data_IF_111700525652
#
_entry.id   IF_111700525652
#
_cell.length_a   1.000
_cell.length_b   1.000
_cell.length_c   1.000
_cell.angle_alpha   90.00
_cell.angle_beta   90.00
_cell.angle_gamma   90.00
#
_symmetry.space_group_name_H-M   'P 1'
#
loop_
_entity.id
_entity.type
_entity.pdbx_description
1 polymer ?
#
# COMPACT_ATOMS: atom_id res chain seq x y z
N UNK A 1 11.42 -15.20 -21.27
CA UNK A 1 12.29 -13.78 -21.21
C UNK A 1 12.46 -12.67 -20.72
N UNK A 2 12.98 -12.86 -18.97
CA UNK A 2 12.96 -12.30 -17.91
C UNK A 2 13.70 -10.67 -18.28
N UNK A 3 13.19 -9.81 -18.71
CA UNK A 3 14.00 -8.38 -18.84
C UNK A 3 15.15 -8.17 -18.39
N UNK A 4 16.01 -8.60 -18.60
CA UNK A 4 16.90 -7.39 -17.90
C UNK A 4 17.14 -6.10 -17.93
N UNK A 5 16.76 -5.59 -17.00
CA UNK A 5 16.94 -4.03 -16.68
C UNK A 5 18.37 -4.17 -17.06
N UNK A 6 18.86 -2.98 -17.73
CA UNK A 6 20.61 -3.08 -17.61
C UNK A 6 20.52 -2.02 -16.81
N UNK A 7 22.05 -2.06 -16.21
CA UNK A 7 22.76 -1.31 -15.35
C UNK A 7 22.58 0.53 -15.84
N UNK A 8 22.48 0.42 -17.09
CA UNK A 8 22.19 1.78 -17.58
C UNK A 8 20.97 2.64 -17.62
N UNK A 9 19.77 2.08 -17.88
CA UNK A 9 18.52 2.18 -17.30
C UNK A 9 18.72 2.44 -15.70
N UNK A 10 19.47 2.10 -14.96
CA UNK A 10 19.45 2.28 -13.33
C UNK A 10 19.97 3.83 -12.71
N UNK A 11 20.94 4.10 -13.75
CA UNK A 11 21.21 5.50 -13.85
C UNK A 11 20.83 6.39 -13.90
N UNK A 12 19.68 6.56 -14.94
CA UNK A 12 19.21 7.33 -16.03
C UNK A 12 17.63 7.58 -15.04
N UNK A 13 17.04 6.80 -14.28
CA UNK A 13 15.92 7.14 -13.35
C UNK A 13 14.51 6.48 -14.67
N UNK A 14 13.61 6.48 -13.80
CA UNK A 14 12.19 5.87 -15.04
C UNK A 14 11.09 6.41 -15.06
N UNK A 15 10.38 7.39 -15.72
CA UNK A 15 9.64 8.25 -15.33
C UNK A 15 8.02 7.51 -15.05
N UNK A 16 7.29 7.80 -13.80
CA UNK A 16 5.78 7.86 -13.81
C UNK A 16 4.77 8.45 -14.02
N UNK A 17 3.85 7.71 -14.28
CA UNK A 17 2.88 8.70 -13.49
C UNK A 17 1.85 7.73 -12.28
N UNK A 18 2.04 9.07 -11.23
CA UNK A 18 0.99 8.49 -10.04
C UNK A 18 -0.16 8.94 -10.12
N UNK A 19 -1.35 8.58 -9.40
CA UNK A 19 -2.22 8.64 -9.09
C UNK A 19 -2.47 8.67 -7.85
N UNK A 20 -3.00 9.56 -6.50
CA UNK A 20 -3.29 9.29 -5.32
C UNK A 20 -5.10 9.15 -5.71
N UNK A 21 -5.07 8.24 -4.10
CA UNK A 21 -6.42 7.95 -3.95
C UNK A 21 -7.33 9.02 -2.87
N UNK A 22 -8.44 9.94 -3.59
CA UNK A 22 -8.74 11.02 -2.23
C UNK A 22 -10.23 10.68 -1.89
N UNK A 23 -10.59 11.06 -0.12
CA UNK A 23 -11.55 10.74 0.30
C UNK A 23 -12.20 12.13 0.81
N UNK A 24 -13.07 12.70 0.29
CA UNK A 24 -12.96 14.03 0.21
C UNK A 24 -14.49 14.09 1.36
N UNK A 25 -15.32 13.25 1.71
CA UNK A 25 -16.16 13.33 2.47
C UNK A 25 -15.88 12.09 3.49
N UNK A 26 -14.56 11.53 3.74
CA UNK A 26 -14.17 10.16 4.44
C UNK A 26 -14.89 9.04 3.78
N UNK A 27 -15.17 8.57 4.78
CA UNK A 27 -16.23 7.26 4.36
C UNK A 27 -17.51 7.28 4.24
N UNK A 28 -17.94 8.98 3.88
CA UNK A 28 -19.26 8.87 3.40
C UNK A 28 -18.99 8.84 1.67
N UNK A 29 -17.83 8.85 1.15
CA UNK A 29 -17.72 8.80 -0.79
C UNK A 29 -16.94 7.51 -0.60
N UNK A 30 -16.80 6.42 -1.16
CA UNK A 30 -16.33 5.49 -1.68
C UNK A 30 -14.91 5.64 -2.81
N UNK A 31 -14.26 7.10 -2.29
CA UNK A 31 -12.98 7.69 -2.76
C UNK A 31 -12.94 7.44 -4.16
N UNK A 32 -12.21 8.72 -4.75
CA UNK A 32 -12.05 8.71 -6.26
C UNK A 32 -10.39 9.17 -6.74
N UNK A 33 -10.17 8.78 -7.86
CA UNK A 33 -8.71 9.27 -8.13
C UNK A 33 -8.71 10.35 -8.15
N UNK A 34 -7.38 11.20 -7.80
CA UNK A 34 -7.11 12.58 -7.58
C UNK A 34 -6.20 12.66 -8.80
N UNK A 35 -5.99 14.35 -9.21
CA UNK A 35 -5.20 14.60 -10.23
C UNK A 35 -3.49 13.62 -10.18
N UNK A 36 -3.26 13.36 -12.05
CA UNK A 36 -2.43 13.01 -12.32
C UNK A 36 -0.48 13.46 -11.75
N UNK A 37 0.13 13.06 -10.90
CA UNK A 37 1.49 13.44 -10.99
C UNK A 37 2.79 12.69 -11.92
N UNK A 38 3.14 13.26 -12.77
CA UNK A 38 4.08 13.09 -13.80
C UNK A 38 5.70 13.21 -13.05
N UNK A 39 6.57 12.05 -12.86
CA UNK A 39 7.67 12.34 -11.78
C UNK A 39 8.63 10.93 -12.16
N UNK A 40 9.22 11.28 -12.29
CA UNK A 40 10.77 10.63 -12.19
C UNK A 40 11.35 9.90 -11.11
N UNK A 41 11.82 7.95 -10.64
CA UNK A 41 12.29 7.86 -9.69
C UNK A 41 13.59 7.17 -9.89
N UNK A 42 14.16 6.59 -9.17
CA UNK A 42 15.52 5.83 -9.44
C UNK A 42 15.42 4.77 -7.81
N UNK A 43 15.70 3.54 -8.98
CA UNK A 43 15.67 1.95 -8.08
C UNK A 43 17.09 2.32 -7.16
N UNK A 44 17.06 2.11 -6.02
CA UNK A 44 18.18 2.29 -4.94
C UNK A 44 18.10 0.38 -4.41
N UNK A 45 17.09 0.17 -3.94
CA UNK A 45 17.51 -1.17 -3.93
C UNK A 45 16.04 -2.12 -4.28
N UNK A 46 16.57 -3.24 -5.41
CA UNK A 46 15.91 -4.36 -6.36
C UNK A 46 15.40 -5.47 -5.46
N UNK A 47 16.13 -5.36 -4.18
CA UNK A 47 15.64 -6.90 -3.62
C UNK A 47 15.17 -6.38 -1.84
N UNK A 48 14.60 -5.15 -1.58
CA UNK A 48 14.20 -5.45 -0.23
C UNK A 48 13.08 -6.28 0.46
N UNK A 49 12.30 -6.99 -0.45
CA UNK A 49 11.90 -7.75 0.04
C UNK A 49 11.05 -8.93 -1.19
N UNK A 50 11.12 -10.40 -1.31
CA UNK A 50 10.59 -11.26 -2.25
C UNK A 50 9.83 -12.09 -1.23
N UNK A 51 8.11 -11.39 -1.82
CA UNK A 51 7.39 -11.90 -1.28
C UNK A 51 6.92 -13.21 -2.15
N UNK A 52 6.31 -14.32 -1.81
CA UNK A 52 5.17 -14.89 -3.29
C UNK A 52 4.52 -14.40 -4.31
N UNK A 53 4.10 -13.37 -3.33
CA UNK A 53 2.81 -12.41 -4.31
C UNK A 53 3.55 -11.48 -4.79
N UNK A 54 4.28 -10.73 -4.25
CA UNK A 54 4.50 -9.20 -5.00
C UNK A 54 6.45 -9.31 -4.75
N UNK A 55 6.74 -8.57 -5.67
CA UNK A 55 7.79 -7.58 -5.92
C UNK A 55 8.21 -6.44 -4.99
N UNK A 56 9.25 -6.33 -4.15
CA UNK A 56 9.47 -5.02 -3.48
C UNK A 56 10.41 -4.28 -4.03
N UNK A 57 10.34 -2.97 -4.27
CA UNK A 57 11.40 -2.18 -4.68
C UNK A 57 11.37 -0.74 -3.74
N UNK A 58 12.34 -0.56 -3.49
CA UNK A 58 13.29 0.91 -2.64
C UNK A 58 13.42 2.11 -3.86
N UNK A 59 12.59 3.02 -4.05
CA UNK A 59 13.13 3.77 -5.10
C UNK A 59 13.06 4.96 -3.90
N UNK A 60 14.05 6.37 -4.95
CA UNK A 60 14.00 7.62 -4.31
C UNK A 60 13.34 8.67 -5.71
N UNK A 61 12.57 9.34 -5.23
CA UNK A 61 12.07 10.31 -6.44
C UNK A 61 12.86 11.46 -6.28
N UNK A 62 13.11 11.98 -7.91
CA UNK A 62 13.84 12.63 -8.34
C UNK A 62 13.33 14.05 -8.40
N UNK A 63 11.71 13.92 -8.82
CA UNK A 63 10.77 15.49 -9.16
C UNK A 63 9.55 14.89 -9.67
N UNK A 64 8.64 15.70 -9.61
CA UNK A 64 7.38 15.56 -10.20
C UNK A 64 6.30 14.97 -8.70
N UNK A 65 6.69 14.49 -8.20
CA UNK A 65 5.28 13.99 -7.28
C UNK A 65 5.09 14.46 -5.75
N UNK A 66 5.61 15.73 -5.99
CA UNK A 66 5.04 16.88 -4.62
C UNK A 66 3.69 17.24 -5.65
N UNK A 67 3.13 17.41 -3.85
CA UNK A 67 3.30 17.74 -2.85
C UNK A 67 3.33 16.17 -2.33
N UNK A 68 3.26 15.12 -2.57
CA UNK A 68 2.85 13.69 -2.04
C UNK A 68 4.27 13.47 -1.37
N UNK A 69 4.86 13.27 -2.59
CA UNK A 69 6.64 12.82 -1.78
C UNK A 69 7.48 14.28 -3.07
N UNK A 70 8.34 14.38 -1.82
CA UNK A 70 9.47 15.75 -2.11
C UNK A 70 10.60 14.81 -2.91
N UNK A 71 11.09 15.80 -3.62
CA UNK A 71 12.73 15.55 -4.37
C UNK A 71 13.55 14.86 -3.31
N UNK A 72 14.27 13.60 -3.78
CA UNK A 72 15.00 12.99 -2.51
C UNK A 72 14.49 12.18 -1.56
N UNK A 73 13.18 12.12 -1.55
CA UNK A 73 11.78 11.21 -0.43
C UNK A 73 12.17 9.59 -1.31
N UNK A 74 12.90 8.79 -0.42
CA UNK A 74 12.82 7.48 -0.44
C UNK A 74 11.03 6.49 -0.01
N UNK A 75 10.72 5.76 -1.20
CA UNK A 75 9.44 5.41 -1.20
C UNK A 75 9.57 4.00 -1.29
N UNK A 76 8.52 2.96 -0.91
CA UNK A 76 8.64 1.71 -1.36
C UNK A 76 7.22 1.41 -2.85
N UNK A 77 7.95 0.84 -3.79
CA UNK A 77 7.17 0.19 -4.85
C UNK A 77 6.91 -1.60 -4.60
N UNK A 78 5.71 -1.89 -5.20
CA UNK A 78 4.78 -3.07 -4.79
C UNK A 78 4.36 -3.27 -6.25
N UNK A 79 4.91 -4.58 -6.89
CA UNK A 79 4.78 -4.88 -7.99
C UNK A 79 3.82 -6.40 -7.87
N UNK A 80 2.98 -6.74 -8.19
CA UNK A 80 2.29 -8.07 -8.03
C UNK A 80 3.19 -9.20 -9.17
N UNK A 81 3.77 -9.88 -8.37
CA UNK A 81 4.60 -11.39 -9.63
C UNK A 81 3.05 -11.92 -9.70
N UNK A 82 2.55 -12.61 -9.43
CA UNK A 82 1.30 -13.85 -9.52
C UNK A 82 -0.31 -13.26 -10.29
N UNK A 83 0.60 -12.93 -11.49
CA UNK A 83 -0.72 -13.01 -12.46
C UNK A 83 -0.83 -14.31 -13.06
N UNK A 84 -1.41 -15.39 -12.77
CA UNK A 84 -1.31 -16.61 -13.14
C UNK A 84 -1.03 -16.69 -14.87
N UNK A 85 0.13 -17.03 -15.19
CA UNK A 85 0.53 -17.55 -16.65
C UNK A 85 -0.30 -18.59 -16.83
N UNK A 86 -1.66 -18.61 -16.90
CA UNK A 86 -2.28 -19.08 -18.02
C UNK A 86 -2.43 -18.67 -19.11
N UNK A 87 -2.78 -19.76 -20.15
CA UNK A 87 -2.02 -19.38 -21.80
C UNK A 87 -3.12 -18.34 -22.57
N UNK A 88 -3.37 -17.36 -21.13
CA UNK A 88 -4.19 -16.06 -21.80
C UNK A 88 -3.60 -15.16 -22.08
N UNK A 89 -4.02 -14.19 -23.10
CA UNK A 89 -3.29 -13.23 -24.04
C UNK A 89 -2.67 -12.55 -22.78
N UNK A 90 -1.92 -11.02 -23.37
CA UNK A 90 -1.13 -10.30 -23.07
C UNK A 90 -2.16 -9.11 -22.42
N UNK A 91 -3.13 -8.71 -23.28
CA UNK A 91 -4.29 -7.34 -22.59
C UNK A 91 -4.97 -7.93 -21.23
N UNK A 92 -5.05 -8.96 -21.10
CA UNK A 92 -5.52 -9.33 -20.15
C UNK A 92 -5.09 -9.68 -18.92
N UNK A 93 -3.74 -10.12 -19.06
CA UNK A 93 -2.58 -9.66 -18.45
C UNK A 93 -2.54 -8.50 -17.34
N UNK A 94 -2.70 -7.18 -18.26
CA UNK A 94 -2.48 -5.64 -18.27
C UNK A 94 -3.71 -5.59 -17.54
N UNK A 95 -5.19 -5.71 -17.53
CA UNK A 95 -6.46 -5.48 -17.58
C UNK A 95 -6.08 -6.16 -16.17
N UNK A 96 -6.13 -7.50 -15.52
CA UNK A 96 -5.98 -8.10 -14.20
C UNK A 96 -4.59 -7.24 -13.40
N UNK A 97 -3.84 -6.91 -14.07
CA UNK A 97 -2.73 -5.98 -13.36
C UNK A 97 -3.22 -4.77 -12.87
N UNK A 98 -4.10 -3.72 -13.38
CA UNK A 98 -4.81 -2.66 -13.36
C UNK A 98 -5.43 -2.84 -11.97
N UNK A 99 -6.78 -3.85 -12.14
CA UNK A 99 -7.66 -3.77 -11.44
C UNK A 99 -6.96 -4.47 -9.91
N UNK A 100 -5.89 -5.65 -9.85
CA UNK A 100 -5.49 -6.11 -8.78
C UNK A 100 -4.77 -4.65 -7.94
N UNK A 101 -3.86 -3.68 -8.47
CA UNK A 101 -3.39 -2.52 -7.81
C UNK A 101 -4.35 -1.91 -7.44
N UNK A 102 -6.02 -1.29 -8.22
CA UNK A 102 -6.88 -0.71 -7.76
C UNK A 102 -7.32 -1.00 -6.56
N UNK A 103 -7.45 -2.08 -6.78
CA UNK A 103 -8.02 -2.91 -5.45
C UNK A 103 -7.54 -2.72 -3.85
N UNK A 104 -6.15 -3.40 -4.33
CA UNK A 104 -5.08 -2.58 -3.13
C UNK A 104 -4.43 -1.58 -2.79
N UNK A 105 -4.87 -0.49 -3.82
CA UNK A 105 -5.35 1.02 -3.11
C UNK A 105 -6.73 1.42 -2.54
N UNK A 106 -7.64 0.67 -3.28
CA UNK A 106 -9.15 1.05 -2.67
C UNK A 106 -8.63 0.35 -1.03
N UNK A 107 -8.67 -0.90 -0.81
CA UNK A 107 -8.63 -1.24 0.41
C UNK A 107 -7.36 -0.55 1.34
N UNK A 108 -6.42 -0.72 1.45
CA UNK A 108 -5.62 0.06 2.20
C UNK A 108 -6.12 1.95 2.23
N UNK A 109 -6.19 2.57 1.33
CA UNK A 109 -6.80 3.44 1.83
C UNK A 109 -8.36 4.02 2.46
N UNK A 110 -9.69 2.90 2.54
CA UNK A 110 -10.36 2.97 3.00
C UNK A 110 -10.13 2.19 4.35
N UNK A 111 -9.29 1.58 4.75
CA UNK A 111 -8.83 1.25 6.32
C UNK A 111 -7.95 2.35 6.61
N UNK A 112 -7.48 2.81 5.88
CA UNK A 112 -6.95 4.35 6.43
C UNK A 112 -7.36 5.13 6.65
N UNK A 113 -9.33 5.64 6.29
CA UNK A 113 -9.95 6.37 6.80
C UNK A 113 -10.69 5.88 7.80
N UNK A 114 -10.86 4.69 8.12
CA UNK A 114 -11.81 4.11 9.37
C UNK A 114 -9.93 4.56 10.58
N UNK A 115 -9.12 4.65 10.38
CA UNK A 115 -8.14 4.09 11.18
C UNK A 115 -8.40 6.03 12.03
N UNK A 116 -8.33 6.82 10.32
CA UNK A 116 -8.21 8.20 10.92
C UNK A 116 -9.55 8.43 12.43
N UNK A 117 -10.31 8.27 11.92
CA UNK A 117 -11.59 8.25 13.04
C UNK A 117 -11.46 7.46 14.44
N UNK A 118 -11.11 6.08 14.07
CA UNK A 118 -10.59 5.51 15.30
C UNK A 118 -9.58 6.43 16.05
N UNK A 119 -8.98 7.04 15.70
CA UNK A 119 -7.59 7.77 15.96
C UNK A 119 -8.10 9.10 16.82
N UNK A 120 -8.87 9.70 16.40
CA UNK A 120 -9.71 10.78 16.74
C UNK A 120 -10.46 10.26 18.07
N UNK A 121 -11.40 9.35 17.75
CA UNK A 121 -11.74 8.81 18.95
C UNK A 121 -10.52 8.45 20.01
N UNK A 122 -9.67 7.73 19.56
CA UNK A 122 -8.85 7.61 20.70
C UNK A 122 -7.54 8.32 21.19
N UNK A 123 -7.84 9.70 20.58
CA UNK A 123 -7.25 10.42 21.51
C UNK A 123 -7.78 11.23 22.26
N UNK A 124 -9.04 11.38 22.53
CA UNK A 124 -10.38 11.79 23.98
C UNK A 124 -10.01 10.80 24.65
N UNK A 125 -9.36 9.72 24.72
CA UNK A 125 -9.44 8.39 25.94
C UNK A 125 -7.84 8.69 26.55
N UNK A 126 -8.38 9.19 27.99
CA UNK A 126 -7.23 9.04 29.33
C UNK A 126 -6.09 8.44 28.94
N UNK A 127 -4.99 8.44 28.76
CA UNK A 127 -3.76 7.49 28.97
C UNK A 127 -3.66 6.53 27.46
N UNK A 128 -4.74 6.87 26.41
CA UNK A 128 -4.30 5.83 25.38
C UNK A 128 -3.11 5.54 25.21
N UNK A 129 -2.09 6.77 24.83
CA UNK A 129 -0.87 6.67 24.69
C UNK A 129 -0.82 6.99 22.89
N UNK A 130 0.22 5.91 22.37
CA UNK A 130 0.73 6.17 21.04
C UNK A 130 -0.80 5.98 19.66
N UNK A 131 -1.03 6.62 18.87
CA UNK A 131 -2.15 6.12 17.94
C UNK A 131 -1.75 5.39 16.95
N UNK A 132 -2.73 4.70 16.39
CA UNK A 132 -2.44 4.00 15.25
C UNK A 132 -2.41 4.83 13.91
N UNK A 133 -1.67 4.92 12.71
CA UNK A 133 -1.64 5.23 11.45
C UNK A 133 -1.32 4.70 10.21
N UNK A 134 -2.23 4.52 9.21
CA UNK A 134 -2.15 3.72 7.92
C UNK A 134 -1.46 4.82 6.84
N UNK A 135 -0.57 4.71 6.24
CA UNK A 135 -0.10 5.29 5.51
C UNK A 135 -0.54 5.21 3.95
N UNK A 136 -0.87 6.33 3.07
CA UNK A 136 -1.98 6.21 2.21
C UNK A 136 -0.65 4.99 1.22
N UNK A 137 -1.79 4.40 -0.26
CA UNK A 137 -1.26 3.47 -1.10
C UNK A 137 -1.73 4.46 -2.36
N UNK A 138 -0.44 5.09 -3.05
CA UNK A 138 -0.79 5.62 -4.04
C UNK A 138 -0.93 4.68 -5.51
N UNK A 139 -1.66 4.80 -6.78
CA UNK A 139 -1.25 4.15 -7.66
C UNK A 139 -0.43 4.61 -8.35
N UNK A 140 0.64 3.54 -9.20
CA UNK A 140 1.78 4.49 -10.35
C UNK A 140 1.27 3.85 -11.52
N UNK A 141 1.75 4.25 -12.52
CA UNK A 141 1.90 3.13 -13.95
C UNK A 141 3.14 4.01 -13.92
N UNK A 142 3.55 2.85 -15.22
CA UNK A 142 5.07 3.13 -15.20
C UNK A 142 5.42 2.23 -16.89
N UNK A 143 5.34 3.29 -17.48
CA UNK A 143 5.27 2.70 -18.99
C UNK A 143 6.06 2.01 -19.68
N UNK A 144 7.54 2.01 -19.08
CA UNK A 144 8.55 1.54 -19.89
C UNK A 144 8.34 -0.29 -19.09
N UNK A 145 7.44 -0.40 -18.33
CA UNK A 145 7.68 -2.15 -18.02
C UNK A 145 6.45 -2.78 -18.40
N UNK A 146 6.63 -4.22 -18.14
CA UNK A 146 5.63 -5.21 -18.53
C UNK A 146 4.72 -5.49 -17.86
N UNK A 147 5.00 -5.28 -16.85
CA UNK A 147 4.18 -4.93 -15.48
C UNK A 147 4.00 -3.76 -14.92
N UNK A 148 2.98 -2.88 -15.88
CA UNK A 148 3.31 -1.23 -16.10
C UNK A 148 2.55 -0.86 -14.46
N UNK A 149 1.58 -1.23 -13.77
CA UNK A 149 1.06 -0.95 -13.07
C UNK A 149 1.17 -1.40 -11.46
N UNK A 150 1.83 -0.59 -10.59
CA UNK A 150 2.02 -1.13 -9.20
C UNK A 150 1.44 -0.20 -7.82
N UNK A 151 1.90 -0.41 -7.05
CA UNK A 151 1.82 1.04 -6.01
C UNK A 151 2.84 1.54 -5.61
N UNK A 152 2.91 2.51 -4.90
CA UNK A 152 3.84 3.71 -3.91
C UNK A 152 3.54 4.11 -3.01
N UNK A 153 4.26 3.76 -1.58
CA UNK A 153 3.87 4.60 -0.51
C UNK A 153 5.23 4.72 0.12
N UNK A 154 5.45 5.04 1.20
CA UNK A 154 6.06 5.70 2.01
C UNK A 154 7.51 4.72 2.31
N UNK A 155 8.70 4.48 2.88
CA UNK A 155 9.55 3.71 3.38
C UNK A 155 9.75 3.75 4.60
N UNK A 156 8.97 3.47 5.60
CA UNK A 156 8.76 3.25 6.82
C UNK A 156 9.92 2.57 7.19
N UNK A 157 10.97 3.77 8.68
CA UNK A 157 11.92 3.38 8.48
C UNK A 157 12.27 2.18 9.80
N UNK A 158 12.56 1.42 10.46
CA UNK A 158 12.59 0.11 11.49
C UNK A 158 12.07 -1.30 11.19
N UNK A 159 11.31 -2.07 12.46
CA UNK A 159 11.14 -3.55 12.09
C UNK A 159 9.81 -3.42 11.51
N UNK A 160 9.28 -4.52 10.52
CA UNK A 160 7.87 -4.39 10.52
C UNK A 160 7.63 -5.82 11.21
N UNK A 161 6.58 -5.83 12.00
CA UNK A 161 5.93 -6.71 12.35
C UNK A 161 4.65 -6.93 12.01
N UNK A 162 3.82 -8.48 11.86
CA UNK A 162 2.68 -8.08 11.70
C UNK A 162 1.63 -8.64 13.21
N UNK A 163 0.55 -7.63 13.24
CA UNK A 163 -0.68 -8.28 13.68
C UNK A 163 -1.70 -8.44 13.59
N UNK A 164 -2.40 -9.39 14.15
CA UNK A 164 -3.94 -9.48 13.64
C UNK A 164 -4.30 -10.54 12.94
N UNK A 165 -3.20 -10.99 12.48
CA UNK A 165 -2.86 -12.82 11.48
C UNK A 165 -4.26 -13.76 11.14
N UNK A 166 -4.94 -13.83 10.45
CA UNK A 166 -5.45 -15.18 9.92
C UNK A 166 -4.71 -16.30 9.93
N UNK A 167 -5.25 -17.51 10.70
CA UNK A 167 -4.83 -18.60 10.15
C UNK A 167 -4.73 -18.98 8.80
N UNK A 168 -4.73 -20.26 8.53
CA UNK A 168 -5.21 -21.19 7.30
C UNK A 168 -6.22 -21.36 7.36
N UNK A 169 -7.03 -21.83 8.74
CA UNK A 169 -8.15 -22.09 8.59
C UNK A 169 -9.17 -20.57 9.30
N UNK A 170 -9.24 -19.53 9.10
CA UNK A 170 -9.29 -18.29 9.00
C UNK A 170 -9.93 -17.44 10.72
N UNK A 171 -9.23 -18.41 11.71
CA UNK A 171 -8.92 -18.17 12.94
C UNK A 171 -8.16 -16.94 13.22
N UNK A 172 -8.22 -15.54 14.26
CA UNK A 172 -7.43 -14.69 14.58
C UNK A 172 -7.06 -15.00 15.66
N UNK A 173 -5.30 -15.06 15.39
CA UNK A 173 -4.51 -15.02 16.69
C UNK A 173 -4.22 -13.26 17.57
N UNK A 174 -4.56 -14.01 18.52
CA UNK A 174 -4.27 -12.80 19.66
C UNK A 174 -3.20 -12.88 20.87
N UNK A 175 -1.96 -13.03 20.67
CA UNK A 175 -1.26 -13.40 21.35
C UNK A 175 -1.33 -12.35 23.01
N UNK A 176 -1.68 -10.67 22.64
CA UNK A 176 -2.02 -10.13 23.83
C UNK A 176 -0.81 -9.02 24.63
N UNK A 177 0.56 -9.84 23.93
CA UNK A 177 1.56 -9.58 24.55
C UNK A 177 2.48 -8.34 24.64
N UNK A 178 2.06 -7.35 23.72
CA UNK A 178 2.28 -6.17 23.81
C UNK A 178 1.58 -4.67 23.60
N UNK A 179 1.52 -3.71 23.91
CA UNK A 179 1.14 -2.24 23.71
C UNK A 179 0.43 -2.79 22.21
N UNK A 180 1.59 -2.45 21.15
CA UNK A 180 1.30 -2.49 19.47
C UNK A 180 0.14 -3.26 19.20
N UNK A 181 0.41 -4.76 20.00
CA UNK A 181 -0.47 -5.89 19.22
C UNK A 181 -2.26 -5.62 20.24
N UNK A 182 -2.34 -4.84 21.38
CA UNK A 182 -3.54 -4.54 21.95
C UNK A 182 -4.22 -3.45 21.45
N UNK A 183 -3.37 -2.53 20.61
CA UNK A 183 -3.95 -1.12 19.56
C UNK A 183 -4.48 -1.62 18.73
N UNK A 184 -3.69 -2.37 17.45
CA UNK A 184 -4.14 -3.54 16.54
C UNK A 184 -5.60 -4.26 16.47
N UNK A 185 -5.56 -4.62 17.96
CA UNK A 185 -6.38 -5.79 18.25
C UNK A 185 -7.98 -5.05 18.62
N UNK A 186 -7.43 -3.57 19.34
CA UNK A 186 -8.89 -2.48 19.30
C UNK A 186 -9.33 -1.79 18.42
N UNK A 187 -8.12 -1.54 17.63
CA UNK A 187 -8.84 -0.94 16.38
C UNK A 187 -9.32 -1.62 15.43
N UNK A 188 -9.13 -3.46 15.33
CA UNK A 188 -9.84 -4.19 14.41
C UNK A 188 -10.95 -4.49 14.81
N UNK A 189 -11.20 -4.27 16.53
CA UNK A 189 -12.39 -4.67 16.78
C UNK A 189 -13.32 -3.65 16.88
N UNK A 190 -12.82 -2.37 17.04
CA UNK A 190 -13.84 -1.32 16.66
C UNK A 190 -14.16 -1.32 15.38
N UNK A 191 -13.49 -1.64 14.36
CA UNK A 191 -13.85 -1.20 13.08
C UNK A 191 -15.46 -2.64 12.83
N UNK A 192 -14.93 -3.91 13.42
CA UNK A 192 -15.88 -4.27 13.06
C UNK A 192 -17.15 -4.18 13.90
N UNK A 193 -16.85 -3.49 14.66
CA UNK A 193 -18.33 -2.98 15.73
C UNK A 193 -18.98 -2.06 14.82
N UNK A 194 -18.53 -0.61 14.77
CA UNK A 194 -18.85 0.17 13.58
C UNK A 194 -19.38 0.29 12.72
N UNK A 195 -18.90 -1.15 11.89
CA UNK A 195 -19.76 -1.25 10.64
C UNK A 195 -20.67 -1.93 10.73
N UNK A 196 -21.06 -2.73 11.97
CA UNK A 196 -22.26 -3.43 12.50
C UNK A 196 -22.06 -4.79 12.29
N UNK A 197 -20.59 -5.50 12.06
CA UNK A 197 -20.39 -6.76 11.38
C UNK A 197 -19.51 -7.24 9.87
N UNK A 198 -19.96 -6.28 9.48
CA UNK A 198 -19.74 -6.09 7.77
C UNK A 198 -18.41 -5.93 7.06
N UNK A 199 -17.28 -5.45 8.02
CA UNK A 199 -16.20 -5.32 7.54
C UNK A 199 -14.95 -5.89 8.82
N UNK A 200 -14.44 -6.57 8.06
CA UNK A 200 -12.99 -6.91 9.09
C UNK A 200 -11.30 -6.63 8.86
N UNK A 201 -10.58 -5.84 9.16
CA UNK A 201 -9.67 -5.63 9.12
C UNK A 201 -8.46 -6.70 9.59
N UNK A 202 -7.27 -7.36 8.82
CA UNK A 202 -6.80 -8.15 9.26
C UNK A 202 -5.54 -8.23 8.52
N UNK A 203 -4.20 -8.61 8.54
CA UNK A 203 -2.75 -8.40 8.65
C UNK A 203 -2.23 -7.04 8.83
N UNK A 204 -2.27 -6.60 9.82
CA UNK A 204 -2.36 -4.96 10.45
C UNK A 204 -0.61 -4.86 10.80
#
# INVERSE_FOLDING_TARGET
LSGFITREETEVGEEIEMTPMVFAKGLADSGYWGDKFFGRIVAEDVNVGKGYLRKILRVKVIYGLEPIFESGKTCIIKIRNLITFGTKNESTLLENNYDLTIQSCKIQNTTREYCKIFAAEARVVPNFGQILEIIPLNLIYRPANNIPYATIEDDLEGRFEKYCIKDKSGNLHMKNTSEIEKKCCAFQHWVYQWTNGNVLITDL
#
